data_IF_790124089029
#
_entry.id   IF_790124089029
#
_cell.length_a   1.000
_cell.length_b   1.000
_cell.length_c   1.000
_cell.angle_alpha   90.00
_cell.angle_beta   90.00
_cell.angle_gamma   90.00
#
_symmetry.space_group_name_H-M   'P 1'
#
loop_
_entity.id
_entity.type
_entity.pdbx_description
1 polymer ?
#
# COMPACT_ATOMS: atom_id res chain seq x y z
N UNK A 1 0.13 -9.31 -5.01
CA UNK A 1 2.07 -8.39 -4.81
C UNK A 1 2.38 -10.17 -4.41
N UNK A 2 3.74 -10.71 -5.21
CA UNK A 2 4.21 -11.60 -5.12
C UNK A 2 4.94 -11.94 -3.94
N UNK A 3 4.42 -12.79 -2.60
CA UNK A 3 4.85 -12.25 -1.09
C UNK A 3 4.32 -13.73 -0.45
N UNK A 4 5.55 -13.56 0.52
CA UNK A 4 5.53 -15.00 2.18
C UNK A 4 3.71 -14.97 2.11
N UNK A 5 3.57 -16.92 2.18
CA UNK A 5 2.52 -17.19 2.88
C UNK A 5 2.21 -16.48 4.20
N UNK A 6 1.13 -16.26 4.66
CA UNK A 6 0.80 -15.17 6.01
C UNK A 6 1.56 -16.00 7.30
N UNK A 7 1.58 -17.32 7.35
CA UNK A 7 1.67 -18.06 8.06
C UNK A 7 3.24 -18.90 8.12
N UNK A 8 4.19 -18.07 7.42
CA UNK A 8 5.33 -18.59 6.85
C UNK A 8 6.36 -18.16 8.00
N UNK A 9 7.58 -19.36 8.33
CA UNK A 9 8.43 -18.45 9.64
C UNK A 9 9.14 -17.27 9.09
N UNK A 10 9.56 -17.35 7.59
CA UNK A 10 10.10 -16.19 7.35
C UNK A 10 9.08 -15.75 6.09
N UNK A 11 9.34 -14.41 6.40
CA UNK A 11 8.98 -13.38 5.73
C UNK A 11 9.85 -12.77 4.88
N UNK A 12 9.70 -12.38 3.16
CA UNK A 12 10.06 -11.70 2.49
C UNK A 12 10.26 -9.97 2.96
N UNK A 13 11.29 -9.92 2.50
CA UNK A 13 11.83 -8.19 2.85
C UNK A 13 11.09 -7.21 1.82
N UNK A 14 10.42 -6.19 1.80
CA UNK A 14 10.19 -5.46 1.33
C UNK A 14 10.71 -4.91 -0.32
N UNK A 15 11.85 -4.78 -0.36
CA UNK A 15 12.67 -5.36 -1.10
C UNK A 15 12.52 -6.25 -2.12
N UNK A 16 12.91 -7.86 -1.43
CA UNK A 16 12.34 -8.94 -2.46
C UNK A 16 11.13 -9.20 -2.84
N UNK A 17 10.43 -8.50 -1.98
CA UNK A 17 8.56 -8.74 -2.82
C UNK A 17 8.62 -7.93 -3.98
N UNK A 18 8.67 -7.01 -3.75
CA UNK A 18 8.81 -5.80 -5.63
C UNK A 18 9.85 -6.35 -6.31
N UNK A 19 10.87 -7.06 -6.47
CA UNK A 19 11.57 -6.89 -7.45
C UNK A 19 11.29 -8.93 -7.94
N UNK A 20 10.41 -9.66 -6.99
CA UNK A 20 10.12 -10.72 -7.47
C UNK A 20 8.48 -10.11 -7.77
N UNK A 21 7.88 -9.34 -7.48
CA UNK A 21 6.33 -9.58 -7.94
C UNK A 21 6.87 -8.73 -9.43
N UNK A 22 7.62 -7.57 -9.80
CA UNK A 22 8.20 -6.73 -10.92
C UNK A 22 8.71 -7.95 -12.23
N UNK A 23 9.54 -9.22 -11.43
CA UNK A 23 9.61 -9.90 -12.41
C UNK A 23 9.11 -10.86 -13.13
N UNK A 24 7.88 -11.25 -12.39
CA UNK A 24 6.79 -12.29 -12.69
C UNK A 24 6.06 -11.36 -13.26
N UNK A 25 6.06 -9.97 -13.24
CA UNK A 25 4.82 -8.81 -13.98
C UNK A 25 5.65 -8.75 -15.46
N UNK A 26 6.79 -8.34 -15.39
CA UNK A 26 7.79 -8.25 -16.55
C UNK A 26 7.73 -9.46 -17.63
N UNK A 27 7.70 -10.64 -16.85
CA UNK A 27 7.33 -12.11 -17.82
C UNK A 27 5.83 -12.37 -18.39
N UNK A 28 5.04 -11.87 -18.15
CA UNK A 28 3.25 -12.34 -18.38
C UNK A 28 2.81 -11.25 -18.71
N UNK A 29 2.98 -9.95 -18.39
CA UNK A 29 1.94 -9.34 -18.99
C UNK A 29 2.59 -7.95 -20.20
N UNK A 30 1.67 -7.93 -20.96
CA UNK A 30 2.41 -7.56 -22.10
C UNK A 30 2.43 -5.70 -21.69
N UNK A 31 3.37 -4.98 -22.76
CA UNK A 31 3.42 -3.67 -22.75
C UNK A 31 2.49 -2.27 -22.74
N UNK A 32 1.27 -3.05 -23.50
CA UNK A 32 0.50 -2.49 -23.85
C UNK A 32 -0.53 -2.30 -22.89
N UNK A 33 -0.58 -3.01 -22.30
CA UNK A 33 -1.51 -2.54 -21.03
C UNK A 33 -1.43 -1.02 -20.40
N UNK A 34 -2.56 -0.38 -20.12
CA UNK A 34 -1.93 1.18 -19.72
C UNK A 34 -1.91 0.79 -17.74
N UNK A 35 -2.01 -0.27 -17.02
CA UNK A 35 -1.97 -0.09 -15.56
C UNK A 35 -2.05 -1.21 -14.80
N UNK A 36 -1.78 -1.53 -13.47
CA UNK A 36 -1.71 -2.60 -12.48
C UNK A 36 -2.58 -2.20 -11.39
N UNK A 37 -3.61 -2.29 -10.51
CA UNK A 37 -4.01 -1.93 -9.59
C UNK A 37 -3.64 -3.41 -8.42
N UNK A 38 -2.94 -3.31 -7.48
CA UNK A 38 -2.82 -4.13 -6.93
C UNK A 38 -3.84 -4.41 -5.71
N UNK A 39 -3.92 -5.53 -5.28
CA UNK A 39 -4.86 -5.74 -3.88
C UNK A 39 -4.13 -5.59 -3.07
N UNK A 40 -4.24 -5.61 -1.67
CA UNK A 40 -3.50 -5.57 -0.40
C UNK A 40 -3.64 -6.90 0.12
N UNK A 41 -4.43 -8.23 -0.33
CA UNK A 41 -4.21 -9.31 0.47
C UNK A 41 -4.15 -9.93 1.77
N UNK A 42 -4.59 -8.73 2.47
CA UNK A 42 -4.23 -9.17 4.01
C UNK A 42 -3.08 -8.96 4.73
N UNK A 43 -2.18 -8.25 3.82
CA UNK A 43 -1.11 -7.10 4.51
C UNK A 43 -1.69 -6.20 5.19
N UNK A 44 -0.41 -5.37 6.29
CA UNK A 44 -1.18 -4.39 7.09
C UNK A 44 -1.25 -2.77 5.85
N UNK A 45 -1.84 -2.01 6.23
CA UNK A 45 -1.43 -0.79 5.84
C UNK A 45 -0.29 -0.22 5.23
N UNK A 46 0.81 -0.27 6.01
CA UNK A 46 2.08 -0.04 5.69
C UNK A 46 3.18 -0.64 4.83
N UNK A 47 3.18 -2.19 4.71
CA UNK A 47 3.43 -3.19 4.22
C UNK A 47 2.60 -3.33 3.00
N UNK A 48 1.58 -2.85 2.61
CA UNK A 48 0.68 -2.89 1.69
C UNK A 48 1.41 -1.24 0.91
N UNK A 49 1.68 -0.58 1.25
CA UNK A 49 1.95 1.02 0.77
C UNK A 49 3.47 0.65 0.97
N UNK A 50 4.47 0.50 1.46
CA UNK A 50 5.88 -0.03 1.12
C UNK A 50 6.20 -0.90 0.26
N UNK A 51 5.43 -2.29 -0.28
CA UNK A 51 5.85 -2.24 -1.42
C UNK A 51 5.43 -2.19 -2.76
N UNK A 52 3.87 -0.99 -2.87
CA UNK A 52 3.52 -0.51 -4.22
C UNK A 52 5.18 0.80 -4.43
N UNK A 53 5.10 0.81 -3.47
CA UNK A 53 6.67 2.22 -3.34
C UNK A 53 7.83 1.57 -3.79
N UNK A 54 8.36 0.72 -3.11
CA UNK A 54 9.48 -0.08 -3.80
C UNK A 54 9.35 -0.32 -4.83
N UNK A 55 8.14 -1.14 -5.55
CA UNK A 55 7.96 -1.39 -6.92
C UNK A 55 8.37 -0.40 -7.68
N UNK A 56 7.24 0.97 -7.74
CA UNK A 56 6.99 2.19 -8.40
C UNK A 56 8.64 2.87 -8.17
N UNK A 57 9.56 2.74 -6.94
CA UNK A 57 10.82 3.26 -7.05
C UNK A 57 11.96 2.38 -8.15
N UNK A 58 11.95 1.17 -8.27
CA UNK A 58 12.39 0.39 -9.24
C UNK A 58 12.62 1.01 -10.05
N UNK A 59 10.79 0.86 -10.89
CA UNK A 59 10.85 1.65 -12.27
C UNK A 59 11.36 -0.21 -13.57
N UNK A 60 11.24 0.31 -14.87
CA UNK A 60 11.73 -0.13 -15.52
C UNK A 60 10.48 -1.21 -16.40
N UNK A 61 9.51 -0.55 -16.14
CA UNK A 61 8.18 -1.06 -16.88
C UNK A 61 7.53 0.09 -17.38
N UNK A 62 6.65 -0.17 -18.31
CA UNK A 62 5.65 1.01 -19.32
C UNK A 62 3.94 0.66 -18.58
N UNK A 63 3.65 0.51 -18.06
CA UNK A 63 2.32 -0.02 -17.19
C UNK A 63 2.72 1.24 -15.83
N UNK A 64 1.52 1.62 -15.75
CA UNK A 64 1.34 2.53 -14.21
C UNK A 64 1.19 1.45 -13.15
N UNK A 65 1.72 1.47 -11.86
CA UNK A 65 1.29 0.17 -10.74
C UNK A 65 0.80 1.08 -9.31
N UNK A 66 -0.27 0.79 -9.70
CA UNK A 66 -1.43 1.26 -8.25
C UNK A 66 -2.05 0.67 -7.16
N UNK A 67 -3.25 1.17 -6.31
CA UNK A 67 -3.26 0.33 -5.58
C UNK A 67 -5.12 0.01 -5.61
N UNK A 68 -5.97 -0.91 -5.38
CA UNK A 68 -7.14 -1.29 -5.13
C UNK A 68 -7.20 -1.49 -4.01
N UNK A 69 -7.47 -1.14 -3.04
CA UNK A 69 -7.05 -1.15 -1.62
C UNK A 69 -8.48 -1.63 -0.57
N UNK A 70 -8.89 -2.47 -0.55
CA UNK A 70 -10.31 -2.57 0.74
C UNK A 70 -9.50 -2.23 2.26
N UNK A 71 -9.33 -3.36 2.46
CA UNK A 71 -8.64 -3.35 4.12
C UNK A 71 -7.85 -2.10 4.39
N UNK A 72 -6.70 -2.19 3.60
CA UNK A 72 -5.48 -1.34 3.46
C UNK A 72 -5.73 0.11 3.61
N UNK A 73 -6.87 0.48 2.79
CA UNK A 73 -6.84 1.96 2.85
C UNK A 73 -8.39 1.74 4.05
N UNK A 74 -9.07 1.11 4.42
CA UNK A 74 -10.16 1.63 5.68
C UNK A 74 -9.98 1.08 6.83
N UNK A 75 -9.40 0.35 7.36
CA UNK A 75 -8.86 -0.45 8.56
C UNK A 75 -8.80 1.07 9.21
N UNK A 76 -7.70 1.21 9.68
CA UNK A 76 -7.47 2.80 10.14
C UNK A 76 -8.57 3.60 10.87
N UNK A 77 -9.15 3.79 9.53
CA UNK A 77 -10.89 4.87 9.60
C UNK A 77 -11.77 3.95 10.65
N UNK A 78 -11.78 2.76 10.19
CA UNK A 78 -12.72 2.23 10.95
C UNK A 78 -12.57 1.58 12.26
N UNK A 79 -11.18 1.69 12.84
CA UNK A 79 -10.34 1.69 14.12
C UNK A 79 -10.88 2.91 14.46
N UNK A 80 -10.59 3.95 14.55
CA UNK A 80 -10.54 5.10 14.97
C UNK A 80 -12.22 5.40 15.12
N UNK A 81 -13.03 5.29 14.11
CA UNK A 81 -14.40 5.46 13.97
C UNK A 81 -14.96 5.03 15.09
N UNK A 82 -15.04 3.84 15.69
CA UNK A 82 -15.94 2.71 16.54
C UNK A 82 -17.42 2.82 16.21
N UNK A 83 -17.91 3.19 15.08
CA UNK A 83 -19.42 3.57 15.15
C UNK A 83 -19.80 4.62 15.74
N UNK A 84 -18.84 5.89 16.04
CA UNK A 84 -19.42 7.12 16.87
C UNK A 84 -19.31 7.94 16.45
N UNK A 85 -20.75 8.85 16.04
CA UNK A 85 -20.48 10.44 15.29
C UNK A 85 -18.89 11.27 15.69
N UNK A 86 -19.36 11.13 17.07
CA UNK A 86 -18.11 12.21 17.77
C UNK A 86 -16.92 11.87 17.10
N UNK A 87 -16.23 10.78 16.40
CA UNK A 87 -15.59 10.06 15.81
C UNK A 87 -14.93 10.66 14.48
N UNK A 88 -16.14 11.21 13.37
CA UNK A 88 -16.44 10.84 12.31
C UNK A 88 -15.18 12.08 11.44
N UNK A 89 -14.99 13.06 12.24
CA UNK A 89 -13.51 14.10 11.49
C UNK A 89 -12.24 12.84 11.44
N UNK A 90 -12.03 12.29 13.04
CA UNK A 90 -11.05 11.81 13.29
C UNK A 90 -10.75 10.72 12.17
N UNK A 91 -12.03 9.83 11.26
CA UNK A 91 -11.66 8.72 10.99
C UNK A 91 -11.90 9.61 9.42
N UNK A 92 -12.01 10.38 8.95
CA UNK A 92 -11.73 10.68 7.52
C UNK A 92 -10.53 11.14 7.39
N UNK A 93 -10.01 12.14 8.09
CA UNK A 93 -8.30 12.01 8.65
C UNK A 93 -7.58 10.87 8.46
N UNK A 94 -7.75 9.46 9.22
CA UNK A 94 -7.00 8.55 8.97
C UNK A 94 -7.28 7.96 7.41
N UNK A 95 -8.62 8.08 6.76
CA UNK A 95 -9.06 7.40 5.62
C UNK A 95 -8.38 8.39 4.63
N UNK A 96 -8.13 9.81 4.61
CA UNK A 96 -7.55 10.56 3.72
C UNK A 96 -5.65 10.48 3.76
N UNK A 97 -5.39 10.27 4.92
CA UNK A 97 -4.09 9.93 5.29
C UNK A 97 -3.80 8.59 4.69
N UNK A 98 -4.46 7.34 4.96
CA UNK A 98 -3.71 6.28 4.53
C UNK A 98 -4.00 6.79 2.71
N UNK A 99 -5.26 7.50 1.99
CA UNK A 99 -5.00 7.58 0.50
C UNK A 99 -3.86 8.57 0.09
N UNK A 100 -3.45 8.98 0.77
CA UNK A 100 -2.37 10.06 0.88
C UNK A 100 -0.85 9.20 0.39
N UNK A 101 -0.74 8.71 1.22
CA UNK A 101 0.01 7.17 1.94
C UNK A 101 0.08 6.54 0.30
N UNK A 102 -0.96 5.85 -0.22
CA UNK A 102 -0.83 4.73 -0.93
C UNK A 102 -0.56 5.56 -2.38
N UNK A 103 -1.41 7.05 -2.72
CA UNK A 103 -0.58 8.06 -3.70
C UNK A 103 0.75 8.24 -4.03
N UNK A 104 1.30 9.04 -2.72
CA UNK A 104 2.62 8.55 -2.47
C UNK A 104 3.53 7.25 -3.07
N UNK A 105 2.79 6.42 -2.32
CA UNK A 105 3.66 4.76 -2.97
C UNK A 105 3.39 4.91 -4.72
N UNK A 106 2.19 5.04 -5.17
CA UNK A 106 1.99 4.85 -6.31
C UNK A 106 2.65 5.91 -7.16
N UNK A 107 3.52 7.12 -6.51
CA UNK A 107 4.44 7.95 -7.43
C UNK A 107 5.82 7.34 -6.96
N UNK A 108 5.92 6.79 -6.28
CA UNK A 108 7.49 5.96 -6.04
C UNK A 108 8.10 7.14 -4.93
N UNK A 109 7.06 8.17 -3.97
CA UNK A 109 7.99 9.21 -3.36
C UNK A 109 7.34 8.90 -1.57
N UNK A 110 7.02 7.87 -1.40
CA UNK A 110 6.58 7.71 0.05
C UNK A 110 7.96 7.52 0.82
N UNK A 111 7.82 7.39 2.10
CA UNK A 111 8.55 7.07 2.92
C UNK A 111 8.29 7.23 4.62
N UNK A 112 8.73 6.14 4.99
CA UNK A 112 8.11 6.07 6.36
C UNK A 112 8.10 7.18 7.14
N UNK A 113 8.77 7.81 6.78
CA UNK A 113 8.80 9.24 7.97
C UNK A 113 7.46 10.19 7.49
N UNK A 114 6.65 9.98 6.52
CA UNK A 114 5.56 10.61 6.22
C UNK A 114 4.22 10.01 7.16
N UNK A 115 4.59 8.92 7.74
CA UNK A 115 3.38 8.13 8.58
C UNK A 115 3.43 9.14 10.03
N UNK A 116 4.19 9.53 10.33
CA UNK A 116 4.62 10.77 11.87
C UNK A 116 3.55 11.36 11.71
N UNK A 117 2.81 11.83 10.78
CA UNK A 117 2.07 13.32 10.67
C UNK A 117 0.83 13.51 11.47
N UNK A 118 0.28 12.58 11.86
CA UNK A 118 -0.88 12.14 12.28
C UNK A 118 -1.22 11.30 13.65
N UNK A 119 -1.85 11.68 14.82
CA UNK A 119 -2.20 11.16 16.03
C UNK A 119 -1.60 11.02 16.90
N UNK A 120 -1.08 12.47 18.04
CA UNK A 120 -1.25 12.28 19.53
C UNK A 120 -2.09 13.84 19.88
N UNK A 121 -3.59 13.67 19.67
CA UNK A 121 -4.88 14.04 20.27
C UNK A 121 -5.60 12.64 20.62
N UNK A 122 -5.01 12.51 22.42
CA UNK A 122 -6.38 12.05 22.99
C UNK A 122 -6.23 12.87 24.55
#
# INVERSE_FOLDING_TARGET
MVISGKDAIEQASVEEVAEKTLKCLLANVPPNLPGITFLSGGQSDIDATAHLDAMNKIGGFDWKLSFSYGRALQQPALKTWLGKKKNYKAAQEALSHRALMNKKAAQGEWDQSLEKKIFFVI
#
